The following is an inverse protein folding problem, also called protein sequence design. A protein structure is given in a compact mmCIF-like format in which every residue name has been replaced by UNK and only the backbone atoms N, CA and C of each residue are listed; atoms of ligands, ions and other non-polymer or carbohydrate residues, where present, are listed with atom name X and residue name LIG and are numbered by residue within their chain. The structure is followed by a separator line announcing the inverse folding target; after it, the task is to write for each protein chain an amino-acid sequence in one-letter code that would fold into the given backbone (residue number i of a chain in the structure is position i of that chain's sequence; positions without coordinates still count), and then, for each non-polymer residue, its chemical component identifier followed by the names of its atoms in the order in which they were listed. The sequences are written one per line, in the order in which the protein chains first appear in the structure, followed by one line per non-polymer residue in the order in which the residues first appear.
data_IF_401537267975
#
_entry.id   IF_401537267975
#
_cell.length_a   1.000
_cell.length_b   1.000
_cell.length_c   1.000
_cell.angle_alpha   90.00
_cell.angle_beta   90.00
_cell.angle_gamma   90.00
#
_symmetry.space_group_name_H-M   'P 1'
#
loop_
_entity.id
_entity.type
_entity.pdbx_description
1 polymer ?
#
# COMPACT_ATOMS: atom_id res chain seq x y z
N UNK A 1 -5.52 10.41 3.05
CA UNK A 1 -7.02 10.56 4.19
C UNK A 1 -8.08 8.95 4.11
N UNK A 2 -8.91 8.76 3.46
CA UNK A 2 -9.69 8.24 3.72
C UNK A 2 -8.79 6.64 3.75
N UNK A 3 -7.87 6.14 2.87
CA UNK A 3 -7.04 4.56 2.89
C UNK A 3 -6.42 4.38 5.04
N UNK A 4 -6.16 6.05 5.26
CA UNK A 4 -5.37 5.68 6.39
C UNK A 4 -6.21 5.98 7.92
N UNK A 5 -7.37 6.86 7.22
CA UNK A 5 -8.57 6.51 8.31
C UNK A 5 -9.03 5.03 8.28
N UNK A 6 -9.75 4.79 7.36
CA UNK A 6 -10.18 2.98 6.96
C UNK A 6 -8.93 2.30 7.97
N UNK A 7 -7.64 2.42 7.79
CA UNK A 7 -6.71 1.45 8.12
C UNK A 7 -6.50 1.66 9.75
N UNK A 8 -7.19 2.93 10.60
CA UNK A 8 -6.54 3.07 11.96
C UNK A 8 -7.93 2.69 12.25
N UNK A 9 -9.24 2.78 12.02
CA UNK A 9 -10.44 2.45 11.98
C UNK A 9 -10.01 0.45 12.43
N UNK A 10 -9.63 -0.09 11.65
CA UNK A 10 -9.59 -1.22 11.93
C UNK A 10 -8.61 -1.64 12.56
N UNK A 11 -7.70 -0.90 13.06
CA UNK A 11 -6.41 -0.92 13.80
C UNK A 11 -7.32 -1.19 15.17
N UNK A 12 -8.19 -0.11 15.27
CA UNK A 12 -9.01 0.25 17.13
C UNK A 12 -10.06 -0.66 16.76
N UNK A 13 -10.37 -1.40 15.88
CA UNK A 13 -11.17 -2.31 15.68
C UNK A 13 -11.05 -3.83 16.06
N UNK A 14 -9.07 -3.96 16.40
CA UNK A 14 -8.32 -5.34 16.70
C UNK A 14 -7.79 -5.79 15.71
N UNK A 15 -8.06 -5.42 14.59
CA UNK A 15 -7.41 -6.25 13.14
C UNK A 15 -5.61 -6.44 13.54
N UNK A 16 -5.15 -7.53 13.17
CA UNK A 16 -3.72 -8.09 13.13
C UNK A 16 -3.51 -7.69 12.20
N UNK A 17 -3.65 -7.86 10.48
CA UNK A 17 -3.48 -7.60 9.60
C UNK A 17 -4.50 -7.34 8.68
N UNK A 18 -4.27 -5.97 8.51
CA UNK A 18 -4.93 -4.98 7.32
C UNK A 18 -4.89 -5.03 6.14
N UNK A 19 -5.89 -5.20 5.37
CA UNK A 19 -5.72 -5.00 3.87
C UNK A 19 -6.35 -3.50 3.47
N UNK A 20 -5.63 -3.02 2.49
CA UNK A 20 -5.77 -1.64 1.81
C UNK A 20 -5.48 -1.56 0.57
N UNK A 21 -6.04 -0.77 -0.13
CA UNK A 21 -5.80 -0.25 -1.96
C UNK A 21 -4.29 0.28 -0.97
N UNK A 22 -3.65 0.67 -2.24
CA UNK A 22 -2.91 1.92 -2.56
C UNK A 22 -3.82 3.08 -2.14
N UNK A 23 -2.75 3.63 -1.74
CA UNK A 23 -3.05 5.66 -1.81
C UNK A 23 -2.73 6.23 -2.68
N UNK A 24 -3.80 7.01 -3.45
CA UNK A 24 -3.25 7.95 -4.34
C UNK A 24 -2.86 9.29 -3.60
N UNK A 25 -2.54 10.37 -4.20
CA UNK A 25 -1.94 12.05 -3.74
C UNK A 25 -3.30 13.02 -3.15
N UNK A 26 -4.40 12.24 -3.90
CA UNK A 26 -5.24 12.88 -3.08
C UNK A 26 -5.96 12.72 -1.63
N UNK A 27 -6.67 14.09 -1.75
CA UNK A 27 -7.40 14.26 -0.58
C UNK A 27 -8.89 14.26 -0.05
N UNK A 28 -9.76 13.32 -0.34
CA UNK A 28 -10.80 13.71 -0.68
C UNK A 28 -11.96 14.56 0.08
N UNK A 29 -11.93 14.53 1.78
CA UNK A 29 -12.57 15.12 2.47
C UNK A 29 -11.85 16.65 3.19
N UNK A 30 -12.56 17.98 2.22
CA UNK A 30 -11.77 19.24 2.79
C UNK A 30 -11.59 19.44 4.41
N UNK A 31 -12.24 18.98 5.33
CA UNK A 31 -11.40 18.91 6.82
C UNK A 31 -10.50 18.40 7.11
N UNK A 32 -10.27 16.81 6.26
CA UNK A 32 -9.16 16.10 6.67
C UNK A 32 -7.77 17.32 5.74
N UNK A 33 -7.66 17.95 4.57
CA UNK A 33 -7.02 18.24 3.89
C UNK A 33 -6.17 19.77 4.52
N UNK A 34 -7.37 20.29 6.06
CA UNK A 34 -6.51 21.19 7.20
C UNK A 34 -5.31 20.32 7.96
N UNK A 35 -6.02 19.47 8.33
CA UNK A 35 -4.96 18.26 9.47
C UNK A 35 -3.95 17.69 8.11
N UNK A 36 -4.09 17.87 7.39
CA UNK A 36 -2.72 17.20 6.38
C UNK A 36 -1.52 18.11 6.01
N UNK A 37 -2.23 19.24 5.92
CA UNK A 37 -1.33 20.38 5.29
C UNK A 37 -0.93 21.17 7.00
N UNK A 38 -1.79 21.58 8.17
CA UNK A 38 -1.20 21.63 9.28
C UNK A 38 0.02 20.75 10.02
N UNK A 39 -0.21 19.00 10.04
CA UNK A 39 1.03 18.17 9.95
C UNK A 39 1.79 17.82 9.23
N UNK A 40 1.99 18.32 8.11
CA UNK A 40 3.06 18.25 6.89
C UNK A 40 3.09 17.10 6.31
N UNK A 41 1.74 16.76 6.36
CA UNK A 41 2.47 15.06 5.70
C UNK A 41 2.52 14.97 4.66
N UNK A 42 3.72 14.20 3.96
CA UNK A 42 4.03 14.15 2.81
C UNK A 42 3.40 13.44 2.18
N UNK A 43 2.70 13.79 0.76
CA UNK A 43 2.25 13.03 -0.71
C UNK A 43 2.47 12.40 -1.51
N UNK A 44 3.78 12.87 -1.70
CA UNK A 44 4.99 12.29 -2.90
C UNK A 44 6.22 11.98 -1.41
N UNK A 45 7.15 10.78 -2.53
CA UNK A 45 7.09 10.05 -3.50
C UNK A 45 5.64 8.78 -2.90
N UNK A 46 5.17 7.76 -3.53
CA UNK A 46 4.17 7.16 -3.02
C UNK A 46 4.96 6.27 -1.85
N UNK A 47 6.29 6.05 -1.63
CA UNK A 47 6.41 5.99 -0.08
C UNK A 47 6.00 6.37 1.03
N UNK A 48 5.70 7.44 1.23
CA UNK A 48 5.63 8.76 1.88
C UNK A 48 3.76 8.32 2.35
N UNK A 49 3.07 8.51 1.53
CA UNK A 49 1.73 8.09 1.08
C UNK A 49 1.40 6.44 1.89
N UNK A 50 2.54 5.38 1.59
CA UNK A 50 2.70 4.08 2.23
C UNK A 50 2.94 4.03 4.01
N UNK A 51 3.87 4.84 4.19
CA UNK A 51 4.35 5.34 5.52
C UNK A 51 3.51 6.20 6.17
N UNK A 52 2.63 7.23 5.98
CA UNK A 52 1.23 7.31 6.22
C UNK A 52 0.25 6.42 7.08
N UNK A 53 0.25 5.45 5.66
CA UNK A 53 -1.20 4.47 5.99
C UNK A 53 -0.77 3.60 7.34
N UNK A 54 1.34 2.94 7.00
CA UNK A 54 1.77 2.54 8.38
C UNK A 54 1.59 3.25 9.75
N UNK A 55 1.99 4.16 9.93
CA UNK A 55 1.69 5.20 10.77
C UNK A 55 0.03 5.13 11.67
N UNK A 56 -0.53 5.76 10.34
CA UNK A 56 -2.14 5.23 11.12
C UNK A 56 -2.16 3.65 11.30
N UNK A 57 -1.68 2.70 11.43
CA UNK A 57 -1.92 1.54 12.32
C UNK A 57 -0.98 1.11 13.35
N UNK A 58 -1.17 2.14 14.47
CA UNK A 58 -0.26 2.56 15.29
C UNK A 58 0.87 2.15 15.28
N UNK A 59 1.59 3.26 14.24
CA UNK A 59 3.06 3.08 13.87
C UNK A 59 3.31 1.62 13.51
N UNK A 60 2.75 0.86 12.53
CA UNK A 60 3.85 0.02 12.30
C UNK A 60 3.19 -1.30 13.30
N UNK A 61 2.49 -1.11 14.41
CA UNK A 61 2.08 -2.33 15.45
C UNK A 61 1.06 -3.42 14.95
N UNK A 62 0.29 -2.59 13.63
CA UNK A 62 -0.61 -3.80 13.16
C UNK A 62 -0.05 -4.22 11.72
N UNK A 63 -0.14 -5.77 10.92
CA UNK A 63 0.87 -6.01 9.49
C UNK A 63 -0.40 -5.18 9.14
N UNK A 64 0.33 -3.99 7.71
CA UNK A 64 -0.34 -3.43 6.72
C UNK A 64 0.02 -4.02 4.81
N UNK A 65 -0.54 -4.92 4.83
CA UNK A 65 -1.00 -5.14 3.45
C UNK A 65 -1.64 -4.48 2.17
N UNK A 66 -1.22 -4.48 0.82
CA UNK A 66 -1.23 -3.15 0.14
C UNK A 66 -1.43 -4.28 -1.09
N UNK A 67 -3.19 -3.89 -1.60
CA UNK A 67 -3.81 -4.50 -2.91
C UNK A 67 -3.61 -3.72 -4.27
N UNK A 68 -3.08 -4.16 -4.86
CA UNK A 68 -3.07 -3.56 -6.49
C UNK A 68 -4.40 -3.69 -7.02
N UNK A 69 -4.44 -3.26 -8.62
CA UNK A 69 -5.75 -2.67 -9.07
C UNK A 69 -5.70 -3.92 -9.91
N UNK A 70 -6.33 -3.49 -11.45
CA UNK A 70 -6.81 -4.35 -12.42
C UNK A 70 -5.54 -4.70 -12.79
N UNK A 71 -5.42 -6.15 -13.59
CA UNK A 71 -4.60 -6.11 -14.70
C UNK A 71 -3.09 -4.87 -15.15
N UNK A 72 -2.03 -4.90 -14.78
CA UNK A 72 -1.70 -3.97 -15.19
C UNK A 72 -0.06 -4.47 -15.67
N UNK A 73 0.97 -3.58 -16.63
CA UNK A 73 2.18 -3.69 -16.70
C UNK A 73 3.09 -4.24 -15.85
N UNK A 74 4.12 -5.00 -15.78
CA UNK A 74 5.14 -5.67 -14.92
C UNK A 74 5.69 -4.68 -14.34
N UNK A 75 6.60 -3.63 -15.05
CA UNK A 75 7.42 -2.48 -14.29
C UNK A 75 6.29 -1.95 -13.44
N UNK A 76 5.44 -1.37 -13.84
CA UNK A 76 3.60 -0.54 -12.67
C UNK A 76 3.90 -1.04 -11.81
N UNK A 77 3.64 -2.44 -11.76
CA UNK A 77 3.25 -2.91 -10.82
C UNK A 77 4.61 -3.27 -9.53
N UNK A 78 5.62 -3.51 -10.41
CA UNK A 78 6.93 -3.78 -9.61
C UNK A 78 7.59 -2.90 -8.80
N UNK A 79 7.00 -1.21 -9.62
CA UNK A 79 7.34 0.11 -9.00
C UNK A 79 6.21 0.39 -7.81
N UNK A 80 4.93 0.11 -7.72
CA UNK A 80 4.25 -0.45 -6.78
C UNK A 80 4.83 -0.81 -5.51
N UNK A 81 5.32 -2.10 -5.53
CA UNK A 81 5.64 -3.08 -5.26
C UNK A 81 6.86 -2.20 -4.31
N UNK A 82 7.98 -1.45 -4.89
CA UNK A 82 8.80 -1.34 -4.35
C UNK A 82 8.81 0.30 -3.64
N UNK A 83 7.43 0.44 -4.02
CA UNK A 83 6.98 2.34 -3.12
C UNK A 83 6.31 1.64 -2.19
N UNK A 84 5.50 0.30 -1.73
CA UNK A 84 5.28 -0.03 -1.00
C UNK A 84 6.31 -0.87 0.04
N UNK A 85 7.53 -1.43 -0.10
CA UNK A 85 8.47 -1.77 0.74
C UNK A 85 8.92 -0.49 1.26
N UNK A 86 9.38 0.32 0.48
CA UNK A 86 9.96 1.83 0.64
C UNK A 86 9.46 2.62 1.67
N UNK A 87 7.99 2.37 1.82
CA UNK A 87 7.16 3.11 2.84
C UNK A 87 6.61 2.26 3.99
N UNK A 88 7.47 0.94 4.34
CA UNK A 88 7.43 0.75 5.25
C UNK A 88 6.01 -0.78 5.14
N UNK A 89 5.54 -1.16 4.55
CA UNK A 89 3.91 -1.65 3.91
C UNK A 89 4.62 -2.86 4.27
N UNK A 90 3.93 -3.83 5.16
CA UNK A 90 4.38 -5.48 5.01
C UNK A 90 4.44 -5.97 3.84
N UNK A 91 3.85 -5.95 2.86
CA UNK A 91 3.80 -6.72 1.75
C UNK A 91 2.36 -6.51 1.16
N UNK A 92 2.43 -7.66 -0.45
CA UNK A 92 1.45 -7.20 -1.56
C UNK A 92 0.30 -7.97 -1.93
N UNK A 93 -0.95 -8.27 -1.55
CA UNK A 93 -1.80 -9.36 -1.84
C UNK A 93 -2.38 -8.80 -3.49
N UNK A 94 -2.15 -10.01 -3.94
CA UNK A 94 -2.34 -10.07 -5.30
C UNK A 94 -2.51 -10.92 -6.22
N UNK A 95 -4.24 -10.57 -6.90
CA UNK A 95 -5.01 -11.76 -7.62
C UNK A 95 -4.87 -11.61 -8.81
N UNK A 96 -5.66 -10.60 -9.85
CA UNK A 96 -5.54 -10.79 -11.13
C UNK A 96 -4.17 -10.41 -12.01
N UNK A 97 -3.54 -9.70 -11.18
CA UNK A 97 -2.34 -9.46 -11.50
C UNK A 97 -1.54 -10.86 -11.91
N UNK A 98 -1.45 -11.78 -10.66
CA UNK A 98 -0.88 -13.19 -11.06
C UNK A 98 -1.88 -14.23 -11.65
N UNK A 99 -3.17 -14.17 -11.55
CA UNK A 99 -4.08 -15.36 -12.55
C UNK A 99 -4.78 -15.21 -13.81
N UNK A 100 -4.35 -13.74 -14.36
CA UNK A 100 -5.06 -13.33 -15.30
C UNK A 100 -3.43 -13.79 -16.66
N UNK A 101 -2.25 -13.64 -16.37
CA UNK A 101 -1.56 -13.99 -16.92
C UNK A 101 -1.09 -15.56 -17.21
N UNK A 102 -0.34 -16.11 -18.24
CA UNK A 102 0.22 -17.27 -18.43
C UNK A 102 0.62 -17.64 -17.68
N UNK A 103 1.11 -19.05 -16.84
CA UNK A 103 1.52 -19.51 -15.62
C UNK A 103 3.11 -19.15 -15.73
N UNK A 104 3.79 -19.32 -16.88
CA UNK A 104 5.50 -19.05 -16.46
C UNK A 104 5.76 -17.51 -16.18
N UNK A 105 4.67 -16.43 -17.04
CA UNK A 105 5.32 -15.01 -16.67
C UNK A 105 4.48 -14.68 -15.40
N UNK A 106 3.29 -15.47 -14.90
CA UNK A 106 3.06 -15.14 -13.18
C UNK A 106 4.11 -15.70 -12.24
N UNK A 107 4.70 -17.09 -12.74
CA UNK A 107 6.27 -17.38 -11.71
C UNK A 107 6.49 -16.38 -11.39
N UNK A 108 7.04 -16.45 -12.80
CA UNK A 108 8.28 -14.93 -13.14
C UNK A 108 8.51 -13.84 -12.18
N UNK A 109 6.76 -13.23 -12.46
CA UNK A 109 6.48 -11.97 -11.56
C UNK A 109 6.40 -12.25 -10.34
N UNK A 110 6.20 -13.60 -9.78
CA UNK A 110 6.18 -13.12 -8.27
C UNK A 110 7.41 -13.55 -7.83
N UNK A 111 8.40 -13.97 -8.60
CA UNK A 111 9.49 -14.42 -8.43
C UNK A 111 10.16 -12.86 -7.99
N UNK A 112 9.79 -11.77 -9.03
CA UNK A 112 10.59 -10.30 -8.66
C UNK A 112 9.87 -9.88 -7.44
N UNK A 113 8.80 -10.19 -6.93
CA UNK A 113 7.85 -9.42 -6.23
C UNK A 113 8.53 -10.25 -4.76
N UNK A 114 8.73 -11.09 -4.16
CA UNK A 114 9.01 -12.04 -3.70
C UNK A 114 10.63 -11.30 -3.21
N UNK A 115 11.18 -11.00 -4.27
CA UNK A 115 12.96 -10.57 -4.23
C UNK A 115 13.28 -9.10 -3.55
N UNK A 116 11.77 -8.20 -4.56
CA UNK A 116 11.98 -6.71 -4.23
C UNK A 116 11.63 -7.21 -2.11
N UNK A 117 10.56 -8.03 -2.09
CA UNK A 117 10.14 -7.81 -0.53
C UNK A 117 11.80 -8.47 0.40
N UNK A 118 12.40 -9.19 -0.27
CA UNK A 118 13.45 -9.86 0.52
C UNK A 118 14.88 -8.42 1.31
N UNK A 119 14.76 -8.21 -0.16
CA UNK A 119 15.95 -7.09 0.15
C UNK A 119 16.08 -6.12 1.41
#
# INVERSE_FOLDING_TARGET
DVVAYAAQIAAQLGAHIIKVKLPTSHIEQPEAKKAYDAAHIPLEPLAERVRHVVQSCFDGRRIVIFSGGAREEDERLLEEVRGIHAGGGFGSIIGRNSFQRPKPEAIALLRRIMEIYAS
#
